data_IF_897183626970
#
_entry.id   IF_897183626970
#
_cell.length_a   1.000
_cell.length_b   1.000
_cell.length_c   1.000
_cell.angle_alpha   90.00
_cell.angle_beta   90.00
_cell.angle_gamma   90.00
#
_symmetry.space_group_name_H-M   'P 1'
#
loop_
_entity.id
_entity.type
_entity.pdbx_description
1 polymer ?
#
# COMPACT_ATOMS: atom_id res chain seq x y z
N UNK A 1 -9.33 -25.21 9.64
CA UNK A 1 -10.18 -24.36 8.75
C UNK A 1 -9.91 -23.57 7.71
N UNK A 2 -10.76 -23.93 6.31
CA UNK A 2 -10.58 -23.27 5.05
C UNK A 2 -10.64 -22.07 4.94
N UNK A 3 -9.80 -21.04 4.19
CA UNK A 3 -9.70 -19.52 4.16
C UNK A 3 -10.81 -19.48 2.87
N UNK A 4 -12.10 -19.35 3.09
CA UNK A 4 -12.92 -19.61 1.81
C UNK A 4 -12.79 -18.19 0.93
N UNK A 5 -12.03 -18.31 -0.08
CA UNK A 5 -11.83 -16.90 -0.94
C UNK A 5 -12.63 -15.84 -0.86
N UNK A 6 -12.72 -15.12 -1.46
CA UNK A 6 -13.39 -13.78 -1.85
C UNK A 6 -13.76 -14.08 -3.17
N UNK A 7 -15.02 -13.62 -3.51
CA UNK A 7 -15.53 -13.58 -4.99
C UNK A 7 -15.47 -11.97 -5.17
N UNK A 8 -15.51 -11.86 -6.49
CA UNK A 8 -15.88 -10.52 -7.15
C UNK A 8 -17.26 -9.61 -6.52
N UNK A 9 -18.35 -10.34 -6.51
CA UNK A 9 -19.42 -10.26 -6.14
C UNK A 9 -19.56 -10.01 -4.82
N UNK A 10 -18.58 -10.86 -4.05
CA UNK A 10 -18.53 -10.13 -2.54
C UNK A 10 -17.96 -8.72 -2.77
N UNK A 11 -17.04 -8.50 -3.26
CA UNK A 11 -15.95 -7.38 -2.85
C UNK A 11 -17.09 -6.17 -3.63
N UNK A 12 -17.88 -6.74 -4.63
CA UNK A 12 -18.50 -5.76 -5.08
C UNK A 12 -20.02 -5.34 -3.93
N UNK A 13 -20.47 -6.19 -3.27
CA UNK A 13 -21.30 -6.34 -1.98
C UNK A 13 -20.87 -5.48 -1.21
N UNK A 14 -19.96 -5.54 -0.82
CA UNK A 14 -19.28 -5.35 0.40
C UNK A 14 -18.87 -4.17 -0.17
N UNK A 15 -18.45 -3.03 -0.62
CA UNK A 15 -18.30 -1.51 -1.19
C UNK A 15 -19.42 -0.96 -1.55
N UNK A 16 -20.60 -1.90 -1.73
CA UNK A 16 -22.01 -1.46 -1.66
C UNK A 16 -22.53 -0.68 -0.58
N UNK A 17 -22.43 -1.57 0.12
CA UNK A 17 -22.97 -1.49 1.57
C UNK A 17 -22.06 -0.59 2.11
N UNK A 18 -20.90 -0.29 2.29
CA UNK A 18 -19.71 1.22 2.46
C UNK A 18 -20.24 2.02 2.01
N UNK A 19 -20.90 2.35 0.78
CA UNK A 19 -20.81 3.52 -0.06
C UNK A 19 -22.28 3.63 0.32
N UNK A 20 -23.19 2.73 0.93
CA UNK A 20 -24.21 2.93 1.46
C UNK A 20 -24.74 3.88 2.92
N UNK A 21 -23.00 3.77 3.77
CA UNK A 21 -22.90 4.05 4.70
C UNK A 21 -23.37 2.70 6.07
N UNK A 22 -23.31 2.11 5.28
CA UNK A 22 -23.77 0.84 6.63
C UNK A 22 -22.79 0.44 7.69
N UNK A 23 -23.00 -0.14 8.78
CA UNK A 23 -21.84 -0.39 9.57
C UNK A 23 -21.71 -1.78 9.39
N UNK A 24 -20.28 -2.66 9.52
CA UNK A 24 -19.86 -3.62 9.09
C UNK A 24 -20.72 -4.66 9.58
N UNK A 25 -20.78 -4.98 10.76
CA UNK A 25 -22.30 -5.77 11.05
C UNK A 25 -23.37 -5.79 10.12
N UNK A 26 -23.64 -4.47 9.79
CA UNK A 26 -25.01 -4.61 8.84
C UNK A 26 -24.55 -4.94 7.46
N UNK A 27 -23.33 -5.09 7.09
CA UNK A 27 -23.23 -5.26 5.33
C UNK A 27 -22.57 -6.77 5.88
N UNK A 28 -22.40 -7.03 6.83
CA UNK A 28 -22.20 -8.65 7.37
C UNK A 28 -23.97 -9.43 7.35
N UNK A 29 -24.76 -8.55 7.82
CA UNK A 29 -26.06 -9.51 7.92
C UNK A 29 -26.93 -9.04 6.75
N UNK A 30 -26.39 -8.19 6.26
CA UNK A 30 -27.37 -7.29 4.82
C UNK A 30 -27.21 -8.39 3.76
N UNK A 31 -25.87 -8.45 3.14
CA UNK A 31 -25.25 -8.56 2.06
C UNK A 31 -24.23 -9.70 1.96
N UNK A 32 -23.66 -9.94 3.23
CA UNK A 32 -22.49 -10.97 3.27
C UNK A 32 -23.02 -11.86 4.62
N UNK A 33 -23.93 -12.87 4.22
CA UNK A 33 -23.91 -13.63 6.06
C UNK A 33 -23.27 -14.52 6.38
N UNK A 34 -22.85 -15.20 5.27
CA UNK A 34 -21.53 -15.60 5.40
C UNK A 34 -20.16 -15.40 5.63
N UNK A 35 -20.25 -14.39 6.02
CA UNK A 35 -19.02 -13.45 6.15
C UNK A 35 -19.48 -12.79 7.71
N UNK A 36 -18.43 -13.12 8.65
CA UNK A 36 -18.39 -11.96 9.93
C UNK A 36 -18.04 -10.98 9.61
N UNK A 37 -18.67 -9.72 10.58
CA UNK A 37 -18.12 -8.38 10.20
C UNK A 37 -16.66 -8.17 10.35
N UNK A 38 -16.04 -9.09 10.98
CA UNK A 38 -13.84 -9.23 10.55
C UNK A 38 -14.12 -9.15 9.66
N UNK A 39 -14.37 -10.26 8.69
CA UNK A 39 -14.22 -10.72 7.35
C UNK A 39 -13.96 -9.45 6.61
N UNK A 40 -15.38 -8.82 6.40
CA UNK A 40 -15.56 -7.91 6.15
C UNK A 40 -14.92 -6.67 6.30
N UNK A 41 -14.36 -6.16 7.53
CA UNK A 41 -13.27 -4.88 7.58
C UNK A 41 -12.08 -5.33 7.44
N UNK A 42 -11.23 -6.57 7.55
CA UNK A 42 -10.20 -6.89 6.96
C UNK A 42 -10.25 -7.13 5.26
N UNK A 43 -11.06 -7.73 4.91
CA UNK A 43 -11.15 -7.31 3.20
C UNK A 43 -11.02 -6.35 2.64
N UNK A 44 -12.18 -5.14 3.23
CA UNK A 44 -11.65 -3.80 3.08
C UNK A 44 -10.79 -2.95 2.82
N UNK A 45 -9.74 -3.20 4.22
CA UNK A 45 -8.67 -3.12 4.13
C UNK A 45 -7.71 -3.38 2.88
N UNK A 46 -7.72 -4.50 3.09
CA UNK A 46 -7.07 -5.22 1.63
C UNK A 46 -7.29 -4.78 0.54
N UNK A 47 -8.72 -4.84 0.47
CA UNK A 47 -8.84 -4.25 -1.38
C UNK A 47 -8.55 -2.54 -1.40
N UNK A 48 -8.77 -1.88 0.00
CA UNK A 48 -7.56 -0.25 -0.22
C UNK A 48 -6.39 -0.08 -0.22
N UNK A 49 -6.09 -1.32 0.21
CA UNK A 49 -4.60 -0.71 -0.20
C UNK A 49 -4.08 -1.04 -1.18
N UNK A 50 -5.04 -2.71 -1.99
CA UNK A 50 -4.66 -2.58 -3.42
C UNK A 50 -5.07 -1.87 -4.67
N UNK A 51 -5.97 -0.92 -4.01
CA UNK A 51 -6.02 0.32 -4.30
C UNK A 51 -5.40 1.24 -4.59
N UNK A 52 -4.44 1.69 -3.51
CA UNK A 52 -3.63 2.62 -3.38
C UNK A 52 -2.29 1.66 -4.00
N UNK A 53 -2.31 0.32 -4.12
CA UNK A 53 -1.04 -0.41 -4.89
C UNK A 53 -1.26 0.22 -6.33
N UNK A 54 -2.40 0.27 -6.81
CA UNK A 54 -2.66 0.55 -8.47
C UNK A 54 -2.94 1.96 -9.06
N UNK A 55 -2.91 2.74 -7.88
CA UNK A 55 -2.73 3.88 -8.32
C UNK A 55 -1.63 4.23 -9.41
N UNK A 56 -2.03 4.74 -10.41
CA UNK A 56 -1.29 5.86 -11.32
C UNK A 56 -0.64 6.27 -10.52
N UNK A 57 0.91 7.06 -10.89
CA UNK A 57 1.22 7.87 -10.46
C UNK A 57 1.12 9.24 -11.36
N UNK A 58 0.56 10.57 -11.16
CA UNK A 58 -0.28 11.50 -12.09
C UNK A 58 1.41 12.01 -12.50
N UNK A 59 1.71 12.91 -13.55
CA UNK A 59 2.36 13.70 -13.69
C UNK A 59 2.78 14.82 -12.46
N UNK A 60 1.85 15.48 -11.70
CA UNK A 60 2.14 16.19 -11.04
C UNK A 60 2.58 15.46 -9.80
N UNK A 61 2.30 14.63 -9.36
CA UNK A 61 2.74 13.58 -8.28
C UNK A 61 4.39 13.22 -8.46
N UNK A 62 4.65 12.85 -9.82
CA UNK A 62 5.73 12.42 -10.56
C UNK A 62 6.64 13.79 -10.23
N UNK A 63 6.53 15.08 -10.72
CA UNK A 63 6.82 16.42 -10.03
C UNK A 63 7.35 16.51 -8.69
N UNK A 64 6.61 16.55 -7.98
CA UNK A 64 6.45 16.77 -7.22
C UNK A 64 7.40 15.36 -6.17
N UNK A 65 7.52 14.31 -6.14
CA UNK A 65 8.47 13.13 -6.01
C UNK A 65 10.15 13.57 -6.73
N UNK A 66 9.99 14.17 -7.50
CA UNK A 66 11.33 14.51 -8.27
C UNK A 66 11.98 15.70 -7.47
N UNK A 67 11.05 16.82 -7.45
CA UNK A 67 11.15 18.13 -6.50
C UNK A 67 12.26 17.25 -4.96
N UNK A 68 11.40 16.45 -4.30
CA UNK A 68 11.40 15.99 -3.17
C UNK A 68 12.62 15.39 -3.06
N UNK A 69 13.25 14.84 -3.91
CA UNK A 69 14.27 13.50 -4.38
C UNK A 69 15.77 14.77 -4.20
N UNK A 70 15.41 15.28 -5.14
CA UNK A 70 16.34 16.83 -5.43
C UNK A 70 16.35 17.23 -4.10
N UNK A 71 15.84 18.01 -3.29
CA UNK A 71 15.86 18.94 -2.00
C UNK A 71 16.06 17.67 -0.78
N UNK A 72 16.51 16.15 -0.72
CA UNK A 72 16.91 15.50 -0.39
C UNK A 72 17.86 14.37 -0.88
N UNK A 73 18.70 15.39 -1.66
CA UNK A 73 19.99 14.23 -2.32
C UNK A 73 21.33 14.36 -1.13
N UNK A 74 21.38 15.46 -0.61
CA UNK A 74 22.21 15.11 0.01
C UNK A 74 22.05 14.46 1.20
N UNK A 75 20.70 14.17 2.25
CA UNK A 75 20.86 13.54 3.06
C UNK A 75 21.05 12.02 2.30
N UNK A 76 20.71 10.99 1.04
CA UNK A 76 20.81 9.94 0.13
C UNK A 76 22.65 9.92 0.36
N UNK A 77 23.12 10.74 0.15
CA UNK A 77 24.74 10.89 -0.17
C UNK A 77 25.31 10.35 1.43
N UNK A 78 25.10 10.93 2.07
CA UNK A 78 25.40 10.94 3.38
C UNK A 78 25.05 9.57 4.22
N UNK A 79 24.21 8.93 3.73
CA UNK A 79 23.48 7.57 4.10
C UNK A 79 24.40 6.57 3.14
N UNK A 80 24.57 6.93 2.15
CA UNK A 80 25.11 5.86 1.33
C UNK A 80 26.82 5.86 1.79
N UNK A 81 27.21 7.12 1.99
CA UNK A 81 28.27 7.25 3.03
C UNK A 81 28.71 6.65 4.07
N UNK A 82 27.66 6.27 5.44
CA UNK A 82 27.47 5.61 5.88
C UNK A 82 27.48 3.70 5.79
N UNK A 83 26.94 3.88 4.52
CA UNK A 83 27.15 2.30 4.40
C UNK A 83 28.13 1.74 3.83
N UNK A 84 29.07 2.91 3.22
CA UNK A 84 30.70 2.65 1.95
C UNK A 84 31.63 2.58 3.54
N UNK A 85 31.30 3.49 4.67
CA UNK A 85 31.83 2.87 5.93
C UNK A 85 31.93 1.63 6.66
N UNK A 86 30.62 1.44 6.37
CA UNK A 86 30.60 -0.33 6.85
C UNK A 86 31.27 -1.16 6.33
N UNK A 87 30.89 -1.27 5.32
CA UNK A 87 31.47 -1.96 3.55
C UNK A 87 33.44 -1.93 3.76
N UNK A 88 34.05 -0.94 4.40
CA UNK A 88 35.31 -0.84 4.51
C UNK A 88 36.42 -0.99 3.23
N UNK A 89 35.54 -1.33 2.58
CA UNK A 89 36.32 -1.28 0.75
C UNK A 89 35.65 -0.59 -0.03
N UNK A 90 34.58 0.17 -0.31
CA UNK A 90 34.21 0.71 -1.76
C UNK A 90 33.61 1.82 -0.90
N UNK A 91 33.91 2.84 -2.45
CA UNK A 91 33.22 4.13 -2.22
C UNK A 91 31.33 4.20 -2.32
N UNK A 92 30.92 5.03 -1.65
CA UNK A 92 29.59 5.66 -1.77
C UNK A 92 28.79 5.31 -3.05
N UNK A 93 29.72 6.03 -4.10
CA UNK A 93 28.95 5.54 -5.35
C UNK A 93 28.83 4.23 -5.93
N UNK A 94 30.19 3.46 -5.55
CA UNK A 94 29.60 2.38 -5.66
C UNK A 94 28.53 1.53 -4.99
N UNK A 95 28.45 1.47 -3.58
CA UNK A 95 27.44 1.17 -3.05
C UNK A 95 26.11 1.29 -3.65
N UNK A 96 26.02 2.75 -4.21
CA UNK A 96 24.52 3.43 -4.64
C UNK A 96 24.10 2.54 -5.67
N UNK A 97 25.24 2.63 -6.57
CA UNK A 97 25.18 2.02 -7.95
C UNK A 97 24.46 0.28 -7.77
N UNK A 98 24.71 -0.52 -6.94
CA UNK A 98 24.75 -1.54 -7.34
C UNK A 98 23.13 -1.98 -6.79
N UNK A 99 22.76 -1.27 -5.27
CA UNK A 99 21.70 -1.45 -4.82
C UNK A 99 20.65 -1.16 -6.06
#
# INVERSE_FOLDING_TARGET
QTRTPWSSEEDFLLQKGYQQGLSWAMISATYLPHRSRGCCWGRFKTLQAKALEQREWSDPEDRLLLLAVKKHAKLFKHAWKSVAQDLGQRSWRECEARS
#
